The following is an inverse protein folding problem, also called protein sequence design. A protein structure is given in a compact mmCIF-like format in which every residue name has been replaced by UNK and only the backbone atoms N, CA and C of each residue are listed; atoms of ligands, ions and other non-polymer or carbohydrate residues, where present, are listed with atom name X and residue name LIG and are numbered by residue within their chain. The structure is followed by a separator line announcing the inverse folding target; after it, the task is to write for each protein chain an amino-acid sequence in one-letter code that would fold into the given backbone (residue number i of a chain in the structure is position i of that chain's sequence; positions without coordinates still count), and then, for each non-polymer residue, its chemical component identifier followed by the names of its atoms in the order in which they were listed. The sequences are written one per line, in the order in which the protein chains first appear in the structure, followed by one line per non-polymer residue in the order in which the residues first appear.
data_IF_277560914131
#
_entry.id   IF_277560914131
#
_cell.length_a   1.000
_cell.length_b   1.000
_cell.length_c   1.000
_cell.angle_alpha   90.00
_cell.angle_beta   90.00
_cell.angle_gamma   90.00
#
_symmetry.space_group_name_H-M   'P 1'
#
loop_
_entity.id
_entity.type
_entity.pdbx_description
1 polymer ?
#
# COMPACT_ATOMS: atom_id res chain seq x y z
N UNK A 1 -16.54 36.68 16.01
CA UNK A 1 -17.53 36.21 16.52
C UNK A 1 -19.14 36.60 16.12
N UNK A 2 -19.20 35.07 15.23
CA UNK A 2 -20.97 35.14 14.91
C UNK A 2 -21.53 34.60 15.81
N UNK A 3 -22.83 35.69 15.92
CA UNK A 3 -24.12 35.63 17.01
C UNK A 3 -24.84 34.91 15.60
N UNK A 4 -25.28 33.69 15.88
CA UNK A 4 -26.44 33.01 15.70
C UNK A 4 -28.01 34.01 16.33
N UNK A 5 -28.62 34.44 15.27
CA UNK A 5 -30.10 35.14 15.93
C UNK A 5 -30.96 33.66 15.12
N UNK A 6 -31.52 33.56 16.17
CA UNK A 6 -33.09 32.69 16.08
C UNK A 6 -34.07 33.46 15.45
N UNK A 7 -34.50 33.00 14.49
CA UNK A 7 -35.99 33.72 13.74
C UNK A 7 -36.76 32.34 14.27
N UNK A 8 -38.16 32.95 14.73
CA UNK A 8 -39.28 32.40 14.99
C UNK A 8 -39.82 31.78 14.21
N UNK A 9 -40.39 30.44 13.92
CA UNK A 9 -41.47 30.01 12.98
C UNK A 9 -42.66 30.10 13.32
N UNK A 10 -43.35 30.77 12.36
CA UNK A 10 -44.71 31.40 12.27
C UNK A 10 -45.39 31.19 10.77
N UNK A 11 -46.72 30.29 10.74
CA UNK A 11 -47.13 29.52 9.68
C UNK A 11 -47.64 30.27 8.57
N UNK A 12 -47.33 29.52 6.78
CA UNK A 12 -48.35 30.08 5.93
C UNK A 12 -48.65 28.48 5.47
N UNK A 13 -50.53 28.69 5.06
CA UNK A 13 -50.88 27.16 4.82
C UNK A 13 -50.64 27.19 3.31
N UNK A 14 -50.32 25.61 3.08
CA UNK A 14 -50.48 24.86 1.71
C UNK A 14 -51.82 25.35 0.93
N UNK A 15 -51.48 25.54 -0.57
CA UNK A 15 -52.14 24.95 -1.06
C UNK A 15 -51.08 25.32 -2.74
N UNK A 16 -51.53 23.85 -3.33
CA UNK A 16 -50.64 23.17 -4.39
C UNK A 16 -50.50 23.99 -5.81
N UNK A 17 -49.37 22.92 -6.00
CA UNK A 17 -49.51 23.03 -7.44
C UNK A 17 -47.89 22.67 -7.55
N UNK A 18 -48.20 21.72 -8.56
CA UNK A 18 -46.77 20.96 -9.40
C UNK A 18 -45.97 22.31 -10.22
N UNK A 19 -44.76 22.38 -9.78
CA UNK A 19 -43.63 22.90 -10.54
C UNK A 19 -42.48 22.52 -10.43
N UNK A 20 -41.68 22.28 -11.01
CA UNK A 20 -40.44 22.11 -11.40
C UNK A 20 -39.65 23.35 -10.71
N UNK A 21 -38.83 23.57 -10.12
CA UNK A 21 -37.92 24.22 -8.98
C UNK A 21 -36.42 24.01 -9.67
N UNK A 22 -36.54 25.12 -11.05
CA UNK A 22 -34.71 25.24 -11.20
C UNK A 22 -34.11 25.82 -10.20
N UNK A 23 -32.31 25.48 -10.31
CA UNK A 23 -31.38 25.29 -9.49
C UNK A 23 -31.06 27.29 -9.16
N UNK A 24 -31.68 28.05 -10.04
CA UNK A 24 -31.40 29.19 -10.42
C UNK A 24 -32.03 30.16 -9.16
N UNK A 25 -32.71 29.76 -8.30
CA UNK A 25 -32.98 30.93 -7.43
C UNK A 25 -31.90 30.60 -5.61
N UNK A 26 -31.42 29.96 -6.03
CA UNK A 26 -29.85 30.08 -4.77
C UNK A 26 -29.36 30.82 -4.82
N UNK A 27 -29.28 31.46 -6.29
CA UNK A 27 -27.44 32.19 -6.44
C UNK A 27 -27.72 34.29 -6.19
N UNK A 28 -29.01 34.05 -6.18
CA UNK A 28 -29.60 35.55 -5.72
C UNK A 28 -29.60 36.16 -4.54
N UNK A 29 -29.70 35.65 -3.14
CA UNK A 29 -29.53 36.11 -2.06
C UNK A 29 -27.61 36.32 -1.84
N UNK A 30 -27.08 36.07 -2.86
CA UNK A 30 -25.27 35.59 -1.89
C UNK A 30 -24.70 36.81 -2.54
N UNK A 31 -24.88 37.53 -3.31
CA UNK A 31 -23.74 39.00 -4.42
C UNK A 31 -24.61 40.27 -3.72
N UNK A 32 -25.34 40.49 -2.56
CA UNK A 32 -25.73 41.80 -2.36
C UNK A 32 -25.21 42.38 -1.02
N UNK A 33 -23.93 41.72 -0.81
CA UNK A 33 -23.12 42.16 0.42
C UNK A 33 -21.44 42.85 -0.17
N UNK A 34 -21.52 43.22 -1.46
CA UNK A 34 -20.01 43.63 -1.87
C UNK A 34 -19.75 44.38 -3.26
N UNK A 35 -20.23 46.15 -2.99
CA UNK A 35 -19.99 46.86 -3.84
C UNK A 35 -19.41 46.64 -5.20
N UNK A 36 -20.36 47.07 -6.37
CA UNK A 36 -20.01 47.81 -7.35
C UNK A 36 -18.94 47.19 -8.56
N UNK A 37 -19.36 46.29 -9.26
CA UNK A 37 -18.90 45.91 -10.61
C UNK A 37 -20.10 45.38 -11.55
N UNK A 38 -20.11 46.34 -12.44
CA UNK A 38 -20.97 46.13 -13.57
C UNK A 38 -20.32 45.18 -14.48
N UNK A 39 -21.18 43.83 -14.24
CA UNK A 39 -20.36 42.86 -15.47
C UNK A 39 -21.44 42.63 -16.97
N UNK A 40 -21.01 43.17 -17.40
CA UNK A 40 -22.00 42.75 -19.19
C UNK A 40 -21.69 41.28 -19.39
N UNK A 41 -22.63 40.55 -19.32
CA UNK A 41 -22.89 39.32 -19.79
C UNK A 41 -23.11 39.48 -21.26
N UNK A 42 -21.84 39.13 -21.78
CA UNK A 42 -22.20 38.40 -23.41
C UNK A 42 -22.72 36.98 -23.14
N UNK A 43 -23.34 36.60 -23.80
CA UNK A 43 -23.92 35.33 -23.91
C UNK A 43 -23.42 34.07 -25.20
N UNK A 44 -22.96 33.69 -24.38
CA UNK A 44 -21.95 32.23 -25.07
C UNK A 44 -20.95 31.36 -23.89
N UNK A 45 -20.39 31.65 -22.93
CA UNK A 45 -19.59 30.62 -21.92
C UNK A 45 -19.80 30.29 -20.39
N UNK A 46 -21.54 30.00 -20.20
CA UNK A 46 -21.67 29.52 -18.63
C UNK A 46 -21.03 28.50 -18.59
N UNK A 47 -20.92 27.11 -19.27
CA UNK A 47 -20.59 26.05 -18.99
C UNK A 47 -19.21 25.41 -18.98
N UNK A 48 -18.41 26.30 -19.30
CA UNK A 48 -16.96 26.12 -19.12
C UNK A 48 -16.25 26.66 -17.67
N UNK A 49 -17.16 28.05 -17.32
CA UNK A 49 -16.30 29.21 -16.52
C UNK A 49 -17.01 28.19 -14.75
N UNK A 50 -18.19 27.68 -15.01
CA UNK A 50 -18.52 27.23 -13.92
C UNK A 50 -18.18 25.75 -13.98
N UNK A 51 -17.73 25.15 -15.16
CA UNK A 51 -16.71 23.77 -14.42
C UNK A 51 -15.11 23.99 -13.77
N UNK A 52 -14.76 25.21 -14.83
CA UNK A 52 -13.40 25.31 -14.46
C UNK A 52 -13.54 26.20 -12.94
N UNK A 53 -14.24 26.93 -12.67
CA UNK A 53 -14.06 27.56 -11.18
C UNK A 53 -14.60 26.23 -9.82
N UNK A 54 -16.00 25.53 -10.71
CA UNK A 54 -16.10 24.76 -9.59
C UNK A 54 -14.68 23.68 -9.59
N UNK A 55 -13.82 23.27 -10.16
CA UNK A 55 -12.81 22.33 -10.36
C UNK A 55 -11.71 23.12 -9.45
N UNK A 56 -11.47 24.70 -9.68
CA UNK A 56 -10.36 25.27 -8.67
C UNK A 56 -10.69 25.40 -7.67
N UNK A 57 -12.04 25.60 -7.31
CA UNK A 57 -12.71 25.12 -5.36
C UNK A 57 -12.56 24.08 -4.83
N UNK A 58 -12.92 23.07 -5.83
CA UNK A 58 -12.88 21.52 -4.83
C UNK A 58 -11.21 21.62 -5.05
N UNK A 59 -10.25 21.90 -5.54
CA UNK A 59 -8.91 21.72 -5.70
C UNK A 59 -8.21 22.18 -4.42
N UNK A 60 -8.52 23.68 -4.39
CA UNK A 60 -8.19 24.61 -3.30
C UNK A 60 -8.62 23.79 -2.24
N UNK A 61 -9.92 23.68 -1.77
CA UNK A 61 -10.44 22.51 -0.48
C UNK A 61 -10.28 21.84 -0.35
N UNK A 62 -9.59 20.54 -1.18
CA UNK A 62 -8.81 19.58 -1.24
C UNK A 62 -7.57 19.02 -0.77
N UNK A 63 -6.67 20.96 -1.38
CA UNK A 63 -5.70 20.80 -0.80
C UNK A 63 -5.67 21.33 0.43
N UNK A 64 -6.39 22.17 0.89
CA UNK A 64 -6.33 22.76 2.18
C UNK A 64 -6.98 21.39 3.38
N UNK A 65 -7.41 20.69 2.84
CA UNK A 65 -7.47 19.62 3.67
C UNK A 65 -6.79 18.06 3.76
N UNK A 66 -5.83 18.09 2.59
CA UNK A 66 -4.65 17.11 2.43
C UNK A 66 -3.48 17.71 3.50
N UNK A 67 -2.96 18.89 3.39
CA UNK A 67 -2.50 20.32 4.12
C UNK A 67 -2.70 19.64 5.66
N UNK A 68 -4.04 20.10 6.35
CA UNK A 68 -4.94 20.05 7.51
C UNK A 68 -4.48 18.71 7.96
N UNK A 69 -4.78 17.37 7.25
CA UNK A 69 -4.49 16.34 7.00
C UNK A 69 -3.40 15.76 6.83
N UNK A 70 -2.10 15.74 6.67
CA UNK A 70 -0.76 14.85 5.66
C UNK A 70 -0.55 13.82 6.38
N UNK A 71 -0.65 13.41 8.07
CA UNK A 71 -0.53 12.54 8.58
C UNK A 71 -1.44 11.44 8.11
N UNK A 72 -2.69 11.51 8.10
CA UNK A 72 -3.53 10.58 7.77
C UNK A 72 -3.55 10.25 6.65
N UNK A 73 -3.10 11.11 5.36
CA UNK A 73 -2.60 10.44 4.17
C UNK A 73 -1.72 9.48 4.01
N UNK A 74 -0.80 10.04 4.77
CA UNK A 74 0.50 9.49 5.01
C UNK A 74 0.42 7.99 5.66
N UNK A 75 -0.51 7.73 6.37
CA UNK A 75 -0.56 6.50 7.21
C UNK A 75 -1.45 5.76 6.54
N UNK A 76 -2.33 6.09 5.31
CA UNK A 76 -3.53 5.40 4.42
C UNK A 76 -1.80 4.70 3.38
N UNK A 77 -0.92 5.49 3.01
CA UNK A 77 0.05 4.78 2.50
C UNK A 77 1.07 3.42 2.97
N UNK A 78 0.76 3.10 4.40
CA UNK A 78 1.65 2.53 5.07
C UNK A 78 2.75 2.24 4.93
N UNK A 79 3.96 3.74 5.46
CA UNK A 79 5.15 4.20 5.45
C UNK A 79 6.36 3.16 5.42
N UNK A 80 5.33 2.27 7.30
CA UNK A 80 6.41 0.86 7.56
C UNK A 80 6.76 -0.21 6.74
N UNK A 81 5.77 -0.53 5.57
CA UNK A 81 5.52 -1.59 4.46
C UNK A 81 6.45 -0.83 3.17
N UNK A 82 6.45 0.35 2.43
CA UNK A 82 6.66 1.12 1.44
C UNK A 82 8.06 1.39 1.91
N UNK A 83 8.88 1.32 3.49
CA UNK A 83 10.22 1.38 3.34
C UNK A 83 10.62 0.14 2.77
N UNK A 84 10.08 -1.07 3.56
CA UNK A 84 10.37 -2.23 2.58
C UNK A 84 10.73 -2.51 1.10
N UNK A 85 9.46 -2.40 0.43
CA UNK A 85 9.48 -2.53 -0.71
C UNK A 85 10.22 -1.55 -1.72
N UNK A 86 10.28 0.07 -1.01
CA UNK A 86 11.00 0.77 -1.71
C UNK A 86 12.70 -0.28 -1.82
N UNK A 87 13.37 -0.46 -0.01
CA UNK A 87 14.53 -0.62 -0.35
C UNK A 87 14.69 -2.12 -1.56
N UNK A 88 13.60 -2.91 -1.33
CA UNK A 88 13.74 -4.63 -2.33
C UNK A 88 13.36 -3.71 -3.72
N UNK A 89 13.01 -2.67 -3.89
CA UNK A 89 12.84 -2.36 -5.08
C UNK A 89 13.95 -1.93 -5.80
N UNK A 90 14.72 -1.07 -5.11
CA UNK A 90 15.99 -0.19 -5.10
C UNK A 90 17.26 -1.28 -5.41
N UNK A 91 17.38 -2.41 -4.33
CA UNK A 91 18.08 -3.60 -4.54
C UNK A 91 17.83 -4.29 -5.97
N UNK A 92 16.80 -4.50 -6.61
CA UNK A 92 16.37 -4.79 -7.58
C UNK A 92 16.89 -4.22 -8.81
N UNK A 93 16.58 -2.73 -8.88
CA UNK A 93 17.47 -2.08 -9.88
C UNK A 93 18.82 -1.64 -9.74
N UNK A 94 19.45 -2.01 -8.56
CA UNK A 94 20.62 -1.28 -8.86
C UNK A 94 21.29 -3.02 -8.57
N UNK A 95 21.14 -3.79 -8.53
CA UNK A 95 21.70 -5.38 -9.03
C UNK A 95 21.54 -5.50 -10.54
N UNK A 96 20.19 -5.51 -10.65
CA UNK A 96 19.74 -5.29 -12.13
C UNK A 96 20.88 -4.35 -13.52
N UNK A 97 21.45 -3.40 -12.83
CA UNK A 97 22.23 -2.31 -13.65
C UNK A 97 23.71 -2.49 -13.49
N UNK A 98 24.32 -3.29 -12.59
CA UNK A 98 25.63 -3.72 -11.26
C UNK A 98 25.87 -2.48 -11.49
N UNK A 99 24.99 -1.71 -10.72
CA UNK A 99 25.57 -0.55 -9.98
C UNK A 99 25.51 0.79 -10.64
N UNK A 100 25.26 0.42 -12.24
CA UNK A 100 25.18 2.04 -13.04
C UNK A 100 24.07 2.09 -13.27
N UNK A 101 22.75 2.78 -12.66
CA UNK A 101 21.33 2.73 -13.17
C UNK A 101 21.20 4.06 -13.68
N UNK A 102 20.70 4.61 -15.06
CA UNK A 102 20.31 5.55 -15.27
C UNK A 102 19.66 6.47 -14.42
N UNK A 103 20.28 7.56 -13.98
CA UNK A 103 19.76 8.57 -12.60
C UNK A 103 18.06 8.87 -12.74
N UNK A 104 17.93 9.28 -14.23
CA UNK A 104 16.12 9.65 -14.19
C UNK A 104 15.54 8.37 -13.79
N UNK A 105 15.63 7.06 -14.68
CA UNK A 105 15.13 5.80 -14.37
C UNK A 105 15.26 5.60 -13.34
N UNK A 106 16.11 5.61 -12.01
CA UNK A 106 16.52 4.67 -10.95
C UNK A 106 15.25 5.73 -9.82
N UNK A 107 15.68 7.01 -9.98
CA UNK A 107 14.80 8.02 -9.18
C UNK A 107 12.90 7.94 -9.26
N UNK A 108 12.74 8.68 -10.66
CA UNK A 108 11.39 8.57 -11.51
C UNK A 108 10.87 6.58 -11.48
N UNK A 109 11.45 5.96 -11.98
CA UNK A 109 10.84 4.47 -11.90
C UNK A 109 10.94 4.03 -10.47
N UNK A 110 11.57 4.23 -9.21
CA UNK A 110 11.27 3.74 -7.93
C UNK A 110 10.04 4.57 -7.17
N UNK A 111 10.23 6.10 -7.45
CA UNK A 111 8.71 6.39 -6.45
C UNK A 111 7.88 6.32 -7.50
N UNK A 112 7.74 6.10 -9.16
CA UNK A 112 6.75 5.98 -9.77
C UNK A 112 6.01 4.55 -9.07
N UNK A 113 6.80 2.99 -9.17
CA UNK A 113 6.35 1.94 -8.20
C UNK A 113 5.88 2.19 -6.89
N UNK A 114 6.51 3.12 -6.19
CA UNK A 114 6.06 3.24 -5.01
C UNK A 114 4.99 4.16 -4.89
N UNK A 115 4.69 5.12 -5.57
CA UNK A 115 3.15 5.67 -5.90
C UNK A 115 2.12 4.55 -6.04
N UNK A 116 2.29 3.79 -6.97
CA UNK A 116 0.93 2.51 -7.32
C UNK A 116 1.19 2.07 -6.30
N UNK A 117 2.29 0.96 -5.34
CA UNK A 117 1.83 1.13 -4.16
C UNK A 117 1.31 1.34 -3.09
N UNK A 118 1.16 2.37 -3.42
CA UNK A 118 0.97 3.73 -1.91
C UNK A 118 -0.55 2.97 -2.46
N UNK A 119 -1.14 3.66 -3.72
CA UNK A 119 -1.95 3.96 -4.08
C UNK A 119 -3.23 2.18 -3.94
N UNK A 120 -2.57 1.32 -4.20
CA UNK A 120 -3.14 -0.23 -3.80
C UNK A 120 -3.31 -0.19 -1.98
N UNK A 121 -2.58 0.83 -1.81
CA UNK A 121 -2.48 0.82 -0.03
C UNK A 121 -3.75 1.13 0.70
N UNK A 122 -4.54 2.40 -0.34
CA UNK A 122 -5.51 3.29 0.11
C UNK A 122 -7.14 2.68 -0.23
N UNK A 123 -6.23 1.99 -1.34
CA UNK A 123 -7.58 0.96 -1.79
C UNK A 123 -7.55 0.12 -0.87
N UNK A 124 -6.91 -0.67 -0.57
CA UNK A 124 -6.92 -1.72 0.66
C UNK A 124 -7.80 -0.92 1.63
N UNK A 125 -6.94 0.23 2.15
CA UNK A 125 -7.49 0.39 3.65
C UNK A 125 -9.57 0.73 3.12
N UNK A 126 -9.77 1.36 2.27
CA UNK A 126 -11.08 1.71 1.49
C UNK A 126 -12.31 0.56 1.71
N UNK A 127 -11.36 -0.68 1.11
CA UNK A 127 -12.11 -2.07 1.19
C UNK A 127 -12.46 -2.41 2.79
N UNK A 128 -11.40 -2.70 3.37
CA UNK A 128 -11.22 -3.45 4.34
C UNK A 128 -11.57 -2.13 5.79
N UNK A 129 -12.01 -0.93 5.52
CA UNK A 129 -12.58 -0.13 6.43
C UNK A 129 -13.48 -0.89 7.95
N UNK A 130 -14.58 -1.76 7.36
CA UNK A 130 -15.41 -2.23 7.87
C UNK A 130 -14.98 -3.28 9.16
N UNK A 131 -13.56 -3.92 8.56
CA UNK A 131 -12.78 -5.39 9.42
C UNK A 131 -11.89 -4.43 10.32
N UNK A 132 -11.83 -2.95 9.91
CA UNK A 132 -10.56 -2.44 10.51
C UNK A 132 -11.09 -2.01 12.16
N UNK A 133 -12.59 -1.31 11.62
CA UNK A 133 -13.59 -0.96 13.01
C UNK A 133 -13.88 -2.11 13.74
N UNK A 134 -13.49 -3.49 13.46
CA UNK A 134 -13.01 -4.40 14.56
C UNK A 134 -12.00 -5.04 14.93
N UNK A 135 -11.24 -4.69 14.22
CA UNK A 135 -10.01 -5.11 15.30
C UNK A 135 -9.33 -3.85 15.66
N UNK A 136 -8.79 -4.09 17.51
CA UNK A 136 -7.97 -3.29 18.39
C UNK A 136 -7.08 -2.57 17.44
N UNK A 137 -6.24 -3.27 16.81
CA UNK A 137 -5.02 -2.65 15.84
C UNK A 137 -5.00 -1.44 15.04
N UNK A 138 -6.40 -1.65 14.26
CA UNK A 138 -6.76 -0.85 13.21
C UNK A 138 -7.83 0.45 13.56
N UNK A 139 -8.60 -0.04 14.45
CA UNK A 139 -9.86 1.22 14.62
C UNK A 139 -9.39 2.71 14.93
N UNK A 140 -8.18 3.07 15.09
CA UNK A 140 -8.12 4.36 15.02
C UNK A 140 -7.74 4.59 13.46
N UNK A 141 -7.97 4.29 12.19
CA UNK A 141 -6.97 4.18 11.27
C UNK A 141 -7.97 5.23 10.48
N UNK A 142 -7.51 6.28 9.53
CA UNK A 142 -7.54 7.68 9.50
C UNK A 142 -9.37 7.58 8.24
N UNK A 143 -9.25 6.02 7.77
CA UNK A 143 -11.03 5.98 7.35
C UNK A 143 -11.98 5.19 8.18
N UNK A 144 -11.47 4.65 9.36
CA UNK A 144 -12.61 4.27 9.99
C UNK A 144 -12.61 5.34 11.11
N UNK A 145 -11.78 6.22 12.20
CA UNK A 145 -12.47 7.12 12.76
C UNK A 145 -12.74 8.59 12.04
N UNK A 146 -13.18 8.37 10.89
CA UNK A 146 -13.00 9.36 9.61
C UNK A 146 -12.72 10.87 9.55
N UNK A 147 -11.37 10.91 10.02
CA UNK A 147 -10.67 11.82 9.56
C UNK A 147 -10.17 12.44 8.29
N UNK A 148 -10.18 11.36 7.62
CA UNK A 148 -10.35 11.31 5.71
C UNK A 148 -11.78 10.49 5.04
N UNK A 149 -12.32 11.26 4.53
CA UNK A 149 -13.90 11.02 3.85
C UNK A 149 -13.07 10.09 2.78
N UNK A 150 -13.99 8.98 2.35
CA UNK A 150 -13.71 7.62 1.17
C UNK A 150 -13.61 8.37 0.27
N UNK A 151 -14.46 9.67 -0.21
CA UNK A 151 -14.25 10.63 -1.28
C UNK A 151 -12.76 10.92 -1.60
N UNK A 152 -12.28 11.61 -0.42
CA UNK A 152 -10.91 11.86 -0.61
C UNK A 152 -9.78 10.85 -0.76
N UNK A 153 -10.03 9.74 0.17
CA UNK A 153 -9.39 8.63 0.07
C UNK A 153 -9.28 8.48 -1.77
N UNK A 154 -10.52 8.09 -2.30
CA UNK A 154 -10.60 7.77 -3.42
C UNK A 154 -9.23 8.72 -4.32
N UNK A 155 -10.05 9.66 -4.27
CA UNK A 155 -8.89 11.06 -5.27
C UNK A 155 -7.71 10.89 -4.79
N UNK A 156 -7.40 10.94 -3.59
CA UNK A 156 -5.89 10.74 -3.17
C UNK A 156 -5.28 9.17 -4.04
N UNK A 157 -5.98 8.10 -4.06
CA UNK A 157 -5.43 7.44 -4.53
C UNK A 157 -5.42 7.27 -6.43
N UNK A 158 -6.35 7.49 -6.32
CA UNK A 158 -6.19 7.97 -8.15
C UNK A 158 -5.21 9.11 -8.62
N UNK A 159 -5.04 10.06 -7.94
CA UNK A 159 -3.36 10.96 -8.07
C UNK A 159 -2.32 10.19 -7.72
N UNK A 160 -1.92 9.46 -6.91
CA UNK A 160 -1.10 8.48 -6.58
C UNK A 160 -0.66 7.23 -8.01
N UNK A 161 -1.85 7.14 -8.65
CA UNK A 161 -1.65 6.20 -9.22
C UNK A 161 -1.40 6.51 -10.67
N UNK A 162 -2.17 7.77 -11.35
CA UNK A 162 -1.85 8.77 -12.25
C UNK A 162 -0.43 9.09 -12.51
N UNK A 163 -0.23 9.70 -11.24
CA UNK A 163 1.15 10.03 -11.21
C UNK A 163 2.10 9.59 -11.09
N UNK A 164 1.95 7.87 -10.42
CA UNK A 164 2.94 6.99 -10.47
C UNK A 164 3.02 6.23 -11.90
N UNK A 165 1.47 6.10 -12.94
CA UNK A 165 2.39 5.90 -14.15
C UNK A 165 2.78 6.48 -14.80
N UNK A 166 2.42 7.88 -14.82
CA UNK A 166 3.17 9.05 -15.90
C UNK A 166 4.82 8.96 -15.56
N UNK A 167 5.05 9.20 -14.00
CA UNK A 167 6.55 8.22 -13.77
C UNK A 167 7.28 7.02 -14.76
N UNK A 168 6.05 5.91 -14.32
CA UNK A 168 7.18 5.11 -14.89
C UNK A 168 6.93 5.12 -16.64
N UNK A 169 6.02 5.67 -17.39
CA UNK A 169 6.04 5.61 -18.86
C UNK A 169 7.06 6.62 -19.34
N UNK A 170 6.96 7.94 -18.21
CA UNK A 170 7.71 8.49 -18.88
C UNK A 170 9.38 8.29 -18.96
N UNK A 171 9.79 7.91 -17.45
CA UNK A 171 11.13 7.51 -17.51
C UNK A 171 11.54 5.98 -17.06
N UNK A 172 10.62 5.32 -17.02
CA UNK A 172 10.95 3.47 -17.37
C UNK A 172 10.63 2.74 -18.68
N UNK A 173 9.64 2.43 -18.80
CA UNK A 173 9.59 1.28 -19.53
C UNK A 173 7.93 0.94 -19.17
N UNK A 174 7.12 0.78 -20.47
CA UNK A 174 5.76 0.14 -20.49
C UNK A 174 6.16 -1.22 -20.18
N UNK A 175 6.56 -2.19 -19.95
CA UNK A 175 6.57 -3.38 -19.30
C UNK A 175 6.62 -3.33 -17.33
N UNK A 176 7.53 -2.49 -16.92
CA UNK A 176 7.47 -1.88 -15.13
C UNK A 176 6.17 -1.48 -15.08
N UNK A 177 5.60 -0.72 -16.08
CA UNK A 177 4.33 0.13 -15.95
C UNK A 177 3.00 -0.83 -16.17
N UNK A 178 2.96 -2.05 -16.82
CA UNK A 178 2.06 -3.13 -16.77
C UNK A 178 1.98 -4.10 -15.83
N UNK A 179 3.13 -3.96 -15.15
CA UNK A 179 3.70 -5.45 -13.91
C UNK A 179 3.32 -4.84 -12.66
N UNK A 180 3.49 -3.44 -12.95
CA UNK A 180 3.18 -2.16 -11.33
C UNK A 180 1.60 -2.36 -11.52
N UNK A 181 0.83 -2.02 -12.16
CA UNK A 181 -0.25 -2.01 -12.56
C UNK A 181 -1.35 -3.32 -12.72
N UNK A 182 -0.52 -4.52 -12.83
CA UNK A 182 -1.39 -5.88 -12.62
C UNK A 182 -0.82 -6.17 -10.86
N UNK A 183 -0.20 -5.39 -10.69
CA UNK A 183 -0.09 -5.69 -9.07
C UNK A 183 -0.57 -4.71 -8.32
N UNK A 184 -0.92 -3.55 -8.45
CA UNK A 184 -1.94 -2.60 -8.27
C UNK A 184 -3.21 -3.42 -8.10
N UNK A 185 -4.31 -3.65 -8.89
CA UNK A 185 -4.97 -4.74 -9.29
C UNK A 185 -5.10 -6.28 -8.39
N UNK A 186 -4.11 -6.61 -8.37
CA UNK A 186 -3.98 -8.13 -7.58
C UNK A 186 -4.15 -7.28 -6.38
N UNK A 187 -3.63 -6.51 -5.95
CA UNK A 187 -3.06 -6.31 -4.10
C UNK A 187 -4.48 -5.74 -3.57
N UNK A 188 -4.78 -4.87 -4.27
CA UNK A 188 -5.70 -3.61 -4.20
C UNK A 188 -7.36 -4.04 -4.03
N UNK A 189 -7.35 -4.79 -5.01
CA UNK A 189 -8.89 -5.50 -5.27
C UNK A 189 -9.01 -6.94 -5.47
N UNK A 190 -7.97 -7.81 -6.23
CA UNK A 190 -8.54 -9.76 -6.12
C UNK A 190 -8.22 -9.71 -4.45
N UNK A 191 -6.86 -9.38 -4.17
CA UNK A 191 -6.44 -9.70 -2.73
C UNK A 191 -7.58 -8.96 -1.50
N UNK A 192 -7.58 -8.30 -1.83
CA UNK A 192 -8.15 -7.20 -0.46
C UNK A 192 -9.75 -7.75 -0.36
N UNK A 193 -10.20 -8.02 -1.33
CA UNK A 193 -11.71 -8.38 -1.64
C UNK A 193 -12.51 -9.79 -1.77
N UNK A 194 -11.38 -10.51 -2.38
CA UNK A 194 -11.99 -11.96 -2.66
C UNK A 194 -10.82 -12.58 -1.71
N UNK A 195 -9.23 -12.43 -2.39
CA UNK A 195 -8.61 -14.18 -1.71
C UNK A 195 -8.24 -13.66 0.31
N UNK A 196 -9.00 -12.57 0.28
CA UNK A 196 -8.46 -12.77 1.62
C UNK A 196 -9.44 -13.68 3.17
N UNK A 197 -11.00 -13.66 2.11
CA UNK A 197 -12.06 -14.10 2.68
C UNK A 197 -12.10 -15.29 2.32
N UNK A 198 -11.45 -16.21 1.25
CA UNK A 198 -11.57 -17.18 0.48
C UNK A 198 -10.79 -18.55 0.68
N UNK A 199 -9.55 -18.29 1.93
CA UNK A 199 -8.70 -19.18 1.96
C UNK A 199 -8.18 -18.75 3.29
N UNK A 200 -7.78 -19.73 3.71
CA UNK A 200 -6.51 -19.45 4.87
C UNK A 200 -5.15 -19.64 4.11
N UNK A 201 -5.38 -19.85 2.75
CA UNK A 201 -3.78 -19.94 1.96
C UNK A 201 -3.60 -18.02 1.48
N UNK A 202 -4.74 -17.71 2.05
CA UNK A 202 -4.42 -15.73 1.30
C UNK A 202 -3.25 -15.27 1.69
N UNK A 203 -2.58 -15.63 2.39
CA UNK A 203 -1.00 -14.67 3.10
C UNK A 203 -0.12 -15.65 1.93
N UNK A 204 -0.11 -16.33 1.52
CA UNK A 204 0.73 -17.51 0.47
C UNK A 204 0.69 -16.76 -0.97
N UNK A 205 -0.86 -17.13 -1.26
CA UNK A 205 -1.20 -16.36 -2.55
C UNK A 205 -0.94 -14.56 -2.54
N UNK A 206 -0.97 -13.98 -1.74
CA UNK A 206 -1.37 -12.54 -1.33
C UNK A 206 0.07 -11.85 -1.44
N UNK A 207 1.44 -12.71 -1.12
CA UNK A 207 2.64 -12.96 -1.14
C UNK A 207 3.37 -12.55 -2.33
N UNK A 208 2.42 -12.89 -3.30
CA UNK A 208 3.40 -12.72 -4.65
C UNK A 208 2.98 -11.34 -4.83
N UNK A 209 2.07 -10.38 -4.58
CA UNK A 209 2.16 -8.82 -4.59
C UNK A 209 3.46 -7.92 -4.06
N UNK A 210 3.91 -9.02 -2.51
CA UNK A 210 5.00 -8.22 -1.79
C UNK A 210 6.09 -8.32 -2.49
N UNK A 211 6.14 -9.60 -3.12
CA UNK A 211 7.40 -10.10 -3.68
C UNK A 211 7.70 -9.42 -5.30
N UNK A 212 6.64 -8.92 -5.81
CA UNK A 212 6.90 -8.13 -6.97
C UNK A 212 8.00 -6.56 -7.26
N UNK A 213 8.39 -6.09 -5.77
CA UNK A 213 9.29 -4.48 -5.70
C UNK A 213 10.33 -4.86 -6.60
N UNK A 214 11.38 -6.05 -5.90
CA UNK A 214 12.55 -6.36 -6.27
C UNK A 214 12.78 -6.33 -8.30
N UNK A 215 11.51 -7.38 -8.26
CA UNK A 215 11.40 -7.41 -9.67
C UNK A 215 10.71 -6.73 -10.73
N UNK A 216 9.84 -5.85 -10.23
CA UNK A 216 9.55 -4.44 -10.73
C UNK A 216 10.93 -3.03 -10.85
N UNK A 217 11.86 -3.42 -9.87
CA UNK A 217 13.01 -2.52 -9.83
C UNK A 217 13.84 -2.69 -11.43
N UNK A 218 14.20 -3.94 -10.98
CA UNK A 218 14.95 -5.04 -12.44
C UNK A 218 14.54 -4.42 -13.33
N UNK A 219 13.28 -4.76 -13.53
CA UNK A 219 12.40 -4.90 -15.36
C UNK A 219 12.49 -2.98 -16.03
N UNK A 220 12.40 -2.01 -14.07
CA UNK A 220 12.64 -0.94 -14.99
C UNK A 220 14.08 -0.56 -15.74
N UNK A 221 15.12 -0.94 -15.24
CA UNK A 221 16.15 -1.16 -15.38
C UNK A 221 16.26 -1.29 -16.80
N UNK A 222 16.21 -3.14 -16.72
CA UNK A 222 16.41 -3.97 -17.80
C UNK A 222 15.39 -3.84 -19.15
N UNK A 223 14.42 -3.96 -18.85
CA UNK A 223 13.24 -3.47 -20.03
C UNK A 223 12.75 -5.43 -19.90
N UNK A 224 13.30 -6.29 -18.90
CA UNK A 224 13.02 -7.95 -19.33
C UNK A 224 12.64 -8.60 -17.79
N UNK A 225 12.21 -9.11 -17.95
CA UNK A 225 12.21 -10.09 -16.96
C UNK A 225 12.73 -11.29 -16.74
N UNK A 226 14.30 -11.33 -16.39
CA UNK A 226 15.29 -12.35 -15.82
C UNK A 226 14.74 -13.01 -15.02
N UNK A 227 15.35 -14.18 -14.70
CA UNK A 227 16.01 -15.61 -13.53
C UNK A 227 16.19 -14.60 -12.55
N UNK A 228 17.00 -14.07 -12.43
CA UNK A 228 17.80 -13.15 -11.40
C UNK A 228 16.62 -12.57 -10.64
N UNK A 229 15.95 -11.64 -11.09
CA UNK A 229 14.77 -11.03 -10.55
C UNK A 229 13.73 -11.96 -9.92
N UNK A 230 13.42 -12.56 -10.50
CA UNK A 230 12.56 -13.89 -10.23
C UNK A 230 13.02 -14.57 -8.63
N UNK A 231 14.36 -14.31 -8.89
CA UNK A 231 14.98 -15.32 -7.82
C UNK A 231 14.64 -14.31 -6.17
N UNK A 232 15.07 -12.79 -6.68
CA UNK A 232 14.65 -11.97 -5.49
C UNK A 232 13.34 -12.05 -5.15
N UNK A 233 12.35 -12.24 -6.14
CA UNK A 233 11.12 -12.17 -5.95
C UNK A 233 10.59 -13.33 -5.02
N UNK A 234 11.34 -14.65 -5.45
CA UNK A 234 10.96 -15.77 -4.93
C UNK A 234 11.40 -15.84 -3.14
N UNK A 235 12.84 -15.23 -2.67
CA UNK A 235 12.76 -15.08 -1.45
C UNK A 235 12.11 -14.28 -0.83
N UNK A 236 11.38 -13.18 -1.12
CA UNK A 236 10.05 -12.09 -0.75
C UNK A 236 9.12 -13.34 -0.35
N UNK A 237 8.74 -13.79 -1.33
CA UNK A 237 7.56 -14.51 -1.58
C UNK A 237 7.41 -15.89 -0.78
N UNK A 238 8.64 -16.68 -0.36
CA UNK A 238 8.71 -17.28 0.80
C UNK A 238 8.75 -17.12 2.09
N UNK A 239 9.18 -15.71 2.34
CA UNK A 239 9.48 -14.96 3.53
C UNK A 239 8.06 -14.64 3.92
N UNK A 240 7.09 -14.43 2.64
CA UNK A 240 5.62 -14.07 3.42
C UNK A 240 5.33 -14.93 4.56
N UNK A 241 5.44 -15.96 4.37
CA UNK A 241 4.07 -16.63 5.41
C UNK A 241 4.83 -16.74 6.66
N UNK A 242 5.82 -16.72 6.89
CA UNK A 242 6.48 -17.10 8.69
C UNK A 242 6.49 -15.91 8.74
N UNK A 243 6.36 -14.76 8.00
CA UNK A 243 6.46 -13.51 8.46
C UNK A 243 5.00 -13.41 8.91
N UNK A 244 3.83 -13.24 7.69
CA UNK A 244 3.15 -12.81 8.47
C UNK A 244 2.17 -14.13 9.41
N UNK A 245 2.38 -15.45 9.31
CA UNK A 245 1.65 -16.32 10.21
C UNK A 245 2.21 -15.76 11.33
N UNK A 246 3.20 -15.86 11.59
CA UNK A 246 3.31 -15.40 13.23
C UNK A 246 3.14 -13.99 13.66
N UNK A 247 2.71 -13.09 13.26
CA UNK A 247 1.74 -11.92 13.48
C UNK A 247 0.26 -12.63 13.30
N UNK A 248 -0.14 -13.41 12.44
CA UNK A 248 -1.45 -14.13 12.62
C UNK A 248 -1.32 -14.98 14.33
N UNK A 249 -0.99 -15.65 14.65
CA UNK A 249 -0.71 -16.39 15.95
C UNK A 249 -0.12 -15.23 17.28
N UNK A 250 0.27 -14.23 16.80
CA UNK A 250 0.00 -13.40 17.70
C UNK A 250 -1.14 -13.09 18.08
N UNK A 251 -2.10 -12.78 17.12
CA UNK A 251 -3.10 -11.95 16.43
C UNK A 251 -4.25 -12.42 16.43
N UNK A 252 -4.17 -14.07 16.77
CA UNK A 252 -5.44 -14.67 16.44
C UNK A 252 -6.79 -14.22 17.33
N UNK A 253 -6.96 -13.85 17.97
CA UNK A 253 -8.06 -13.26 18.71
C UNK A 253 -8.88 -12.11 18.07
N UNK A 254 -8.03 -11.44 17.39
CA UNK A 254 -8.59 -10.21 16.64
C UNK A 254 -8.86 -10.96 15.06
N UNK A 255 -8.42 -11.54 14.69
CA UNK A 255 -8.70 -12.45 13.27
C UNK A 255 -9.68 -13.06 13.71
N UNK A 256 -9.99 -13.89 14.81
CA UNK A 256 -11.34 -14.44 14.94
C UNK A 256 -12.52 -13.74 15.29
N UNK A 257 -12.72 -12.20 15.94
CA UNK A 257 -13.21 -11.34 16.02
C UNK A 257 -13.91 -10.77 14.56
N UNK A 258 -12.66 -10.56 13.84
CA UNK A 258 -12.80 -10.09 12.63
C UNK A 258 -13.66 -11.02 11.22
N UNK A 259 -13.75 -12.42 12.05
CA UNK A 259 -13.68 -13.59 10.80
C UNK A 259 -13.28 -13.55 9.79
N UNK A 260 -12.07 -13.49 9.91
CA UNK A 260 -11.03 -13.36 8.75
C UNK A 260 -10.22 -14.70 8.67
N UNK A 261 -10.48 -15.76 7.79
CA UNK A 261 -9.54 -17.09 7.57
C UNK A 261 -8.18 -17.26 7.28
N UNK A 262 -8.02 -16.22 8.49
CA UNK A 262 -6.24 -16.45 8.58
C UNK A 262 -5.87 -18.28 9.33
N UNK A 263 -4.88 -18.91 8.68
CA UNK A 263 -3.92 -20.13 8.61
C UNK A 263 -4.64 -20.54 10.03
N UNK A 264 -4.12 -20.03 11.52
CA UNK A 264 -4.10 -20.26 12.66
C UNK A 264 -5.92 -19.87 13.50
N UNK A 265 -7.03 -19.02 12.55
CA UNK A 265 -7.99 -19.50 12.67
C UNK A 265 -8.96 -20.83 12.38
N UNK A 266 -8.53 -20.99 10.91
CA UNK A 266 -8.82 -22.23 10.43
C UNK A 266 -8.45 -23.53 10.83
N UNK A 267 -7.25 -23.51 10.90
CA UNK A 267 -6.24 -24.98 10.89
C UNK A 267 -5.46 -24.65 12.65
N UNK A 268 -5.95 -23.81 13.40
CA UNK A 268 -5.09 -23.79 15.00
C UNK A 268 -4.17 -23.13 14.57
N UNK A 269 -3.53 -23.02 15.60
CA UNK A 269 -2.16 -22.73 16.47
C UNK A 269 -1.13 -23.40 16.25
N UNK A 270 -1.17 -24.68 16.59
CA UNK A 270 -0.37 -25.29 16.66
C UNK A 270 0.02 -25.89 15.02
N UNK A 271 -0.59 -26.14 14.39
CA UNK A 271 -0.52 -26.28 12.75
C UNK A 271 0.14 -25.47 11.92
N UNK A 272 -0.39 -23.72 12.44
CA UNK A 272 0.45 -22.89 11.90
C UNK A 272 2.19 -22.10 12.54
N UNK A 273 1.95 -22.93 13.26
CA UNK A 273 3.34 -22.73 13.62
C UNK A 273 4.13 -23.45 13.55
N UNK A 274 3.91 -25.03 12.81
CA UNK A 274 4.65 -25.90 12.02
C UNK A 274 5.15 -25.46 10.72
N UNK A 275 3.77 -24.91 10.17
CA UNK A 275 4.45 -24.46 8.89
C UNK A 275 4.80 -23.07 9.02
N UNK A 276 4.81 -22.13 10.31
CA UNK A 276 6.04 -21.19 9.85
C UNK A 276 7.38 -22.04 9.76
N UNK A 277 7.85 -22.93 10.73
CA UNK A 277 9.05 -23.77 11.02
C UNK A 277 9.26 -24.08 9.19
N UNK A 278 8.29 -25.20 9.10
CA UNK A 278 8.91 -25.33 7.42
C UNK A 278 8.85 -24.66 6.30
N UNK A 279 8.38 -23.13 6.04
CA UNK A 279 8.19 -22.20 5.78
C UNK A 279 9.96 -21.20 5.80
N UNK A 280 10.45 -21.72 6.91
CA UNK A 280 11.58 -20.91 7.42
C UNK A 280 12.65 -22.09 6.70
N UNK A 281 12.70 -23.18 6.80
CA UNK A 281 13.38 -24.16 6.33
C UNK A 281 13.78 -23.68 4.59
N UNK A 282 12.15 -23.64 3.84
CA UNK A 282 12.35 -23.50 2.35
C UNK A 282 12.51 -21.91 2.32
N UNK A 283 12.38 -21.16 2.91
CA UNK A 283 13.20 -19.73 3.04
C UNK A 283 14.87 -19.88 2.82
N UNK A 284 15.59 -20.17 4.19
CA UNK A 284 17.00 -20.93 3.86
C UNK A 284 17.25 -21.22 2.90
N UNK A 285 16.59 -22.53 1.99
CA UNK A 285 16.96 -22.91 1.03
C UNK A 285 16.81 -22.14 -0.28
N UNK A 286 15.98 -21.48 -0.31
CA UNK A 286 15.89 -20.69 -1.51
C UNK A 286 16.95 -19.44 -1.38
N UNK A 287 17.24 -19.01 -0.06
CA UNK A 287 18.38 -17.93 -0.18
C UNK A 287 19.82 -18.68 -0.70
N UNK A 288 19.84 -19.61 -0.72
CA UNK A 288 21.02 -20.21 -1.25
C UNK A 288 21.10 -19.85 -2.75
N UNK A 289 19.99 -20.15 -3.45
CA UNK A 289 19.89 -19.77 -4.93
C UNK A 289 20.71 -19.06 -5.73
N UNK A 290 20.39 -17.82 -4.90
CA UNK A 290 21.60 -16.85 -5.61
C UNK A 290 22.93 -16.70 -5.65
N UNK A 291 23.40 -17.54 -4.68
CA UNK A 291 24.77 -17.94 -4.75
C UNK A 291 24.91 -18.97 -5.97
N UNK A 292 23.96 -19.95 -5.75
CA UNK A 292 24.24 -21.03 -6.52
C UNK A 292 24.18 -21.25 -8.19
N UNK A 293 23.93 -20.14 -8.44
CA UNK A 293 23.71 -19.42 -9.97
C UNK A 293 24.54 -18.81 -10.17
N UNK A 294 25.60 -18.52 -9.63
CA UNK A 294 26.32 -17.47 -9.48
C UNK A 294 26.44 -15.86 -9.53
N UNK A 295 24.64 -15.46 -9.10
CA UNK A 295 24.97 -14.56 -9.02
C UNK A 295 25.09 -13.23 -8.00
N UNK A 296 25.49 -14.01 -6.63
CA UNK A 296 25.90 -13.44 -5.68
C UNK A 296 27.23 -14.43 -5.24
N UNK A 297 27.80 -13.42 -4.39
CA UNK A 297 29.44 -14.29 -4.18
C UNK A 297 29.20 -14.99 -2.12
N UNK A 298 30.52 -14.98 -2.23
CA UNK A 298 30.42 -15.56 -0.16
C UNK A 298 29.91 -14.67 1.09
N UNK A 299 30.47 -13.31 0.45
CA UNK A 299 30.12 -12.62 1.82
C UNK A 299 28.46 -12.70 1.76
N UNK A 300 27.37 -12.47 0.72
CA UNK A 300 25.95 -12.96 0.62
C UNK A 300 25.32 -14.18 0.87
N UNK A 301 26.22 -15.73 0.67
CA UNK A 301 26.28 -16.97 1.15
C UNK A 301 26.42 -16.52 2.98
N UNK A 302 27.20 -16.26 3.26
CA UNK A 302 27.49 -16.51 5.12
C UNK A 302 26.34 -15.95 5.38
N UNK A 303 26.38 -14.19 4.73
CA UNK A 303 25.27 -13.38 5.63
C UNK A 303 23.92 -14.38 5.38
N UNK A 304 23.44 -14.91 4.32
CA UNK A 304 22.54 -15.61 4.18
C UNK A 304 22.14 -17.09 5.62
N UNK A 305 23.24 -17.27 5.59
CA UNK A 305 23.09 -18.42 6.35
C UNK A 305 23.53 -17.92 8.02
N UNK A 306 23.76 -17.21 8.38
CA UNK A 306 23.55 -16.66 9.52
C UNK A 306 22.49 -16.25 10.14
N UNK A 307 22.17 -15.31 9.08
CA UNK A 307 20.76 -14.75 9.35
C UNK A 307 19.51 -15.67 9.44
N UNK A 308 19.69 -16.92 8.26
CA UNK A 308 18.77 -18.01 8.26
C UNK A 308 18.67 -18.97 9.24
N UNK A 309 19.79 -19.07 9.97
CA UNK A 309 19.93 -20.32 10.84
C UNK A 309 19.21 -19.44 12.18
N UNK A 310 19.54 -18.15 12.45
CA UNK A 310 19.31 -17.13 13.50
C UNK A 310 17.18 -17.30 13.51
N UNK A 311 17.52 -17.29 12.25
CA UNK A 311 15.45 -17.37 11.67
C UNK A 311 14.71 -18.40 12.15
N UNK A 312 15.37 -19.65 11.76
CA UNK A 312 15.15 -20.99 11.93
C UNK A 312 15.03 -21.50 13.63
N UNK A 313 16.15 -20.48 14.07
CA UNK A 313 16.05 -20.51 16.02
C UNK A 313 14.81 -20.14 15.93
N UNK A 314 14.57 -19.08 16.38
CA UNK A 314 13.24 -18.22 16.30
C UNK A 314 12.09 -18.97 16.00
N UNK A 315 11.78 -19.55 14.70
CA UNK A 315 10.91 -20.33 14.45
C UNK A 315 10.84 -21.56 14.87
N UNK A 316 12.03 -22.41 15.48
CA UNK A 316 11.84 -23.85 16.29
C UNK A 316 11.61 -23.70 17.59
N UNK A 317 12.26 -22.54 18.45
CA UNK A 317 11.97 -22.17 19.27
C UNK A 317 10.15 -22.00 19.41
N UNK A 318 9.75 -20.90 18.71
CA UNK A 318 7.70 -20.26 18.78
C UNK A 318 7.39 -21.84 18.32
N UNK A 319 7.80 -22.87 17.86
CA UNK A 319 7.32 -24.06 17.57
C UNK A 319 7.39 -25.30 18.54
N UNK A 320 8.06 -24.80 19.88
CA UNK A 320 7.82 -25.59 21.22
C UNK A 320 7.34 -24.69 21.72
N UNK A 321 7.00 -23.29 21.95
CA UNK A 321 6.61 -22.61 22.44
C UNK A 321 5.00 -22.78 22.90
N UNK A 322 4.46 -23.25 24.05
CA UNK A 322 3.11 -23.04 24.51
C UNK A 322 2.26 -22.41 24.49
N UNK A 323 3.17 -21.30 24.92
CA UNK A 323 2.24 -19.53 24.99
C UNK A 323 2.44 -18.64 24.15
N UNK A 324 2.69 -19.10 23.14
CA UNK A 324 2.70 -17.89 22.11
C UNK A 324 3.59 -16.76 22.38
N UNK A 325 4.43 -17.06 23.08
CA UNK A 325 5.20 -15.32 23.80
C UNK A 325 6.42 -15.12 22.72
N UNK A 326 6.82 -16.19 21.86
CA UNK A 326 7.93 -15.48 20.86
C UNK A 326 7.18 -15.82 19.52
N UNK A 327 6.14 -15.47 19.37
CA UNK A 327 5.05 -15.04 18.29
C UNK A 327 5.47 -13.91 17.67
N UNK A 328 5.67 -12.74 18.50
CA UNK A 328 5.33 -11.10 18.19
C UNK A 328 7.47 -11.15 18.08
N UNK A 329 8.54 -11.36 19.07
CA UNK A 329 9.73 -11.63 18.77
C UNK A 329 10.20 -12.45 17.37
N UNK A 330 9.59 -13.64 16.90
CA UNK A 330 9.76 -13.91 15.14
C UNK A 330 9.23 -13.36 14.59
N UNK A 331 8.27 -12.29 14.75
CA UNK A 331 7.68 -11.51 13.65
C UNK A 331 8.75 -10.53 13.16
N UNK A 332 9.16 -9.80 14.37
CA UNK A 332 9.95 -8.58 14.27
C UNK A 332 11.57 -8.92 13.83
N UNK A 333 11.96 -10.51 14.10
CA UNK A 333 13.52 -11.03 13.51
C UNK A 333 12.68 -11.06 12.03
N UNK A 334 12.03 -11.15 11.40
CA UNK A 334 11.67 -11.44 10.14
C UNK A 334 11.83 -10.56 9.07
N UNK A 335 11.39 -9.39 10.03
CA UNK A 335 11.43 -7.85 9.58
C UNK A 335 13.37 -7.56 9.09
N UNK A 336 14.30 -7.52 10.31
CA UNK A 336 15.47 -7.71 10.78
C UNK A 336 16.24 -8.47 9.66
N UNK A 337 15.92 -9.53 9.15
CA UNK A 337 16.00 -10.97 8.40
C UNK A 337 16.12 -10.06 7.21
N UNK A 338 15.00 -9.54 6.59
CA UNK A 338 14.48 -9.42 5.35
C UNK A 338 15.59 -7.56 4.79
N UNK A 339 15.59 -7.21 5.83
CA UNK A 339 16.70 -5.85 5.58
C UNK A 339 17.92 -5.99 5.60
N UNK A 340 18.38 -7.14 6.29
CA UNK A 340 19.75 -7.46 6.28
C UNK A 340 20.18 -8.09 5.16
N UNK A 341 19.52 -9.10 4.65
CA UNK A 341 19.49 -9.73 3.66
C UNK A 341 20.10 -9.22 2.07
N UNK A 342 19.23 -7.92 2.13
CA UNK A 342 19.24 -6.91 1.05
C UNK A 342 19.95 -5.91 1.28
N UNK A 343 20.67 -5.96 2.64
CA UNK A 343 21.62 -5.07 2.36
C UNK A 343 23.04 -6.24 2.09
N UNK A 344 22.97 -7.20 2.70
CA UNK A 344 24.14 -7.72 2.20
C UNK A 344 24.06 -8.24 0.93
N UNK A 345 22.93 -8.30 0.15
CA UNK A 345 23.29 -8.45 -1.19
C UNK A 345 23.55 -7.57 -1.75
N UNK A 346 23.70 -6.14 -1.19
CA UNK A 346 23.71 -4.72 -2.01
C UNK A 346 25.46 -4.94 -1.71
N UNK A 347 26.14 -5.03 -0.85
CA UNK A 347 27.56 -5.16 0.01
C UNK A 347 28.20 -6.33 -1.17
N UNK A 348 27.83 -7.61 -0.83
CA UNK A 348 28.23 -8.49 -2.02
C UNK A 348 28.03 -8.21 -3.57
N UNK A 349 27.48 -7.86 -4.08
CA UNK A 349 27.33 -7.77 -5.74
C UNK A 349 28.30 -6.16 -5.72
N UNK A 350 28.22 -5.13 -4.83
CA UNK A 350 29.25 -4.03 -5.04
C UNK A 350 30.75 -4.44 -4.73
N UNK A 351 31.00 -5.56 -3.95
CA UNK A 351 32.38 -5.57 -3.67
C UNK A 351 32.87 -6.76 -4.63
N UNK A 352 31.93 -7.15 -5.52
CA UNK A 352 32.57 -8.39 -6.57
C UNK A 352 32.40 -7.58 -7.87
N UNK A 353 32.21 -6.48 -7.62
CA UNK A 353 32.34 -5.17 -9.28
C UNK A 353 33.65 -4.91 -8.96
#
# INVERSE_FOLDING_TARGET
PLVYKKIPSNGLRTDGILGLTSPIRYIKCYFRLTSSYSCWTQPGWPFTYYLFRSIETQGTVIMGHVLANWRGYLELTKPGVQALLFVSCASGMLIGSDFEPPIMTFFFGLIGISFLAASSAVVNHFFDKHIDSKMNRTSDRPLVNGSISDNSAIIFSILLYCSGSWMLLAYANFLTWLLTTLTFIFYGFIYTKYLKFMTSQNIVIGGLAGAMPPLLGWAAITNTIEPNALLLGLIIMVWTPPHFWALAVYRVEDYTDAAVPMLPVQKGVAFTKQHILLYTFLLLASTMLPYAVGMLGEIYLLSALVLGVIFLSYSYRLYKDDSNSLAMPTFAYSIIYLAALFAAMLVDHFLKL
#
